data_IF_764038912865
#
_entry.id   IF_764038912865
#
_cell.length_a   1.000
_cell.length_b   1.000
_cell.length_c   1.000
_cell.angle_alpha   90.00
_cell.angle_beta   90.00
_cell.angle_gamma   90.00
#
_symmetry.space_group_name_H-M   'P 1'
#
loop_
_entity.id
_entity.type
_entity.pdbx_description
1 polymer ?
#
# COMPACT_ATOMS: atom_id res chain seq x y z
N UNK A 1 10.25 -8.27 1.12
CA UNK A 1 9.50 -9.57 0.73
C UNK A 1 8.08 -9.40 1.41
N UNK A 2 7.59 -10.76 0.01
CA UNK A 2 5.95 -10.73 0.50
C UNK A 2 5.61 -12.15 1.34
N UNK A 3 6.18 -12.81 2.15
CA UNK A 3 5.70 -13.94 3.23
C UNK A 3 4.74 -13.11 3.72
N UNK A 4 3.28 -13.95 3.82
CA UNK A 4 2.15 -13.50 4.26
C UNK A 4 1.64 -12.46 3.95
N UNK A 5 2.01 -12.16 2.86
CA UNK A 5 1.05 -10.40 2.37
C UNK A 5 0.54 -11.38 1.50
N UNK A 6 -0.66 -10.55 1.22
CA UNK A 6 -2.29 -10.50 0.22
C UNK A 6 -2.30 -9.67 -0.56
N UNK A 7 -2.30 -9.72 -2.04
CA UNK A 7 -2.41 -8.88 -2.74
C UNK A 7 -3.45 -9.23 -3.71
N UNK A 8 -4.82 -8.29 -3.23
CA UNK A 8 -6.15 -8.67 -4.19
C UNK A 8 -6.02 -8.32 -5.80
N UNK A 9 -6.81 -8.91 -6.56
CA UNK A 9 -7.33 -9.06 -8.36
C UNK A 9 -7.48 -7.89 -8.46
N UNK A 10 -6.09 -7.46 -9.53
CA UNK A 10 -6.35 -6.41 -10.31
C UNK A 10 -5.47 -5.36 -9.89
N UNK A 11 -4.85 -5.64 -8.97
CA UNK A 11 -4.16 -4.33 -8.39
C UNK A 11 -2.42 -4.29 -8.67
N UNK A 12 -2.02 -3.50 -8.63
CA UNK A 12 -0.82 -2.86 -10.10
C UNK A 12 0.21 -2.19 -9.23
N UNK A 13 1.28 -3.22 -9.26
CA UNK A 13 2.39 -2.69 -8.33
C UNK A 13 3.91 -2.89 -9.44
N UNK A 14 4.21 -1.06 -8.79
CA UNK A 14 5.44 -1.28 -9.37
C UNK A 14 6.61 -1.66 -9.45
N UNK A 15 7.86 -1.97 -9.67
CA UNK A 15 9.09 -2.57 -9.58
C UNK A 15 9.61 -2.29 -7.91
N UNK A 16 9.39 -0.88 -7.75
CA UNK A 16 10.67 -0.34 -6.72
C UNK A 16 9.73 -0.32 -5.38
N UNK A 17 8.74 -1.30 -5.19
CA UNK A 17 8.00 -1.10 -4.17
C UNK A 17 8.74 -2.16 -2.64
N UNK A 18 8.06 -1.72 -1.56
CA UNK A 18 8.59 -2.43 0.05
C UNK A 18 7.30 -2.55 0.37
N UNK A 19 7.45 -3.90 0.53
CA UNK A 19 6.05 -4.22 1.24
C UNK A 19 6.29 -5.25 2.12
N UNK A 20 6.27 -5.09 4.04
CA UNK A 20 6.68 -5.75 4.70
C UNK A 20 5.62 -6.40 4.82
N UNK A 21 5.93 -7.33 6.01
CA UNK A 21 4.97 -8.65 6.39
C UNK A 21 3.66 -8.74 6.80
N UNK A 22 3.05 -9.30 6.26
CA UNK A 22 1.57 -9.82 6.20
C UNK A 22 0.79 -8.37 6.29
N UNK A 23 1.08 -7.72 5.02
CA UNK A 23 0.52 -6.41 4.36
C UNK A 23 -0.55 -6.62 3.86
N UNK A 24 -1.97 -6.38 3.76
CA UNK A 24 -2.90 -7.02 2.70
C UNK A 24 -3.51 -5.41 1.91
N UNK A 25 -3.40 -6.17 1.04
CA UNK A 25 -3.92 -5.19 -0.10
C UNK A 25 -4.71 -5.46 -1.14
N UNK A 26 -5.73 -4.72 -1.07
CA UNK A 26 -7.71 -5.20 -1.43
C UNK A 26 -7.61 -5.26 -3.06
N UNK A 27 -8.47 -5.11 -3.82
CA UNK A 27 -8.72 -5.07 -4.98
C UNK A 27 -8.71 -3.95 -6.06
N UNK A 28 -7.78 -3.74 -7.34
CA UNK A 28 -7.72 -2.78 -7.85
C UNK A 28 -6.85 -1.74 -7.43
N UNK A 29 -5.77 -2.10 -6.77
CA UNK A 29 -5.17 -0.84 -5.77
C UNK A 29 -3.97 -0.64 -7.23
N UNK A 30 -3.51 0.64 -6.99
CA UNK A 30 -2.42 1.06 -7.74
C UNK A 30 -1.13 1.56 -6.90
N UNK A 31 -0.39 1.07 -7.16
CA UNK A 31 0.98 1.57 -6.26
C UNK A 31 2.05 1.87 -7.26
N UNK A 32 2.53 3.08 -6.50
CA UNK A 32 3.41 3.48 -7.95
C UNK A 32 5.09 3.39 -6.98
N UNK A 33 5.99 3.93 -8.07
CA UNK A 33 7.71 3.02 -7.66
C UNK A 33 7.85 3.93 -6.41
N UNK A 34 8.95 3.33 -5.50
CA UNK A 34 9.15 3.80 -4.28
C UNK A 34 8.33 4.12 -3.46
N UNK A 35 7.38 3.14 -3.42
CA UNK A 35 6.18 3.15 -2.04
C UNK A 35 6.72 2.32 -1.26
N UNK A 36 6.38 2.63 0.41
CA UNK A 36 6.88 1.88 1.08
C UNK A 36 5.74 1.63 2.36
N UNK A 37 5.48 0.30 2.00
CA UNK A 37 3.89 -0.21 3.24
C UNK A 37 4.42 -1.21 4.28
N UNK A 38 4.53 -0.87 5.51
CA UNK A 38 5.20 -1.15 6.72
C UNK A 38 4.49 -2.09 7.23
N UNK A 39 4.62 -3.13 7.66
CA UNK A 39 3.93 -4.84 8.47
C UNK A 39 2.89 -4.29 9.11
N UNK A 40 1.99 -5.17 8.20
CA UNK A 40 0.53 -5.52 9.11
C UNK A 40 -0.28 -4.53 8.59
N UNK A 41 -0.04 -3.93 7.53
CA UNK A 41 -0.75 -2.56 7.10
C UNK A 41 -2.21 -2.97 6.22
N UNK A 42 -3.23 -2.33 6.06
CA UNK A 42 -4.43 -3.07 5.16
C UNK A 42 -4.81 -1.94 4.23
N UNK A 43 -4.39 -2.09 2.84
CA UNK A 43 -5.16 -1.19 2.01
C UNK A 43 -6.42 -1.57 1.58
N UNK A 44 -7.67 -1.23 1.73
CA UNK A 44 -8.63 -1.89 1.47
C UNK A 44 -8.72 -1.59 -0.32
N UNK A 45 -10.07 -1.64 -1.21
CA UNK A 45 -10.12 -1.99 -2.50
C UNK A 45 -10.22 -0.15 -3.00
N UNK A 46 -9.44 -0.04 -3.96
CA UNK A 46 -9.05 0.81 -5.36
C UNK A 46 -8.63 1.92 -4.69
N UNK A 47 -7.61 1.68 -3.41
CA UNK A 47 -6.34 2.52 -3.11
C UNK A 47 -5.15 2.97 -3.97
N UNK A 48 -4.76 4.45 -4.14
CA UNK A 48 -4.13 4.54 -5.47
C UNK A 48 -2.76 5.36 -4.37
N UNK A 49 -1.85 4.65 -3.97
CA UNK A 49 -0.49 5.45 -3.59
C UNK A 49 0.30 5.92 -4.71
N UNK A 50 0.72 6.86 -4.94
CA UNK A 50 1.24 7.96 -5.92
C UNK A 50 2.73 7.64 -5.45
N UNK A 51 3.76 8.09 -6.25
CA UNK A 51 5.14 7.86 -5.84
C UNK A 51 6.06 8.07 -4.69
N UNK A 52 6.42 7.53 -4.11
CA UNK A 52 7.20 7.77 -2.90
C UNK A 52 6.49 7.88 -1.64
N UNK A 53 5.35 7.40 -1.42
CA UNK A 53 4.68 7.27 -0.25
C UNK A 53 4.79 6.32 0.66
N UNK A 54 4.76 6.86 1.80
CA UNK A 54 5.39 5.64 3.17
C UNK A 54 4.33 5.41 4.13
N UNK A 55 4.12 4.18 4.47
CA UNK A 55 2.55 3.77 5.52
C UNK A 55 3.44 3.42 6.20
N UNK A 56 3.21 4.03 7.69
CA UNK A 56 3.43 3.53 8.94
C UNK A 56 2.93 1.88 8.98
N UNK A 57 3.35 1.28 9.86
CA UNK A 57 2.72 -0.23 10.37
C UNK A 57 1.37 -0.17 10.91
N UNK A 58 0.74 -1.40 10.53
CA UNK A 58 -0.52 -1.77 11.74
C UNK A 58 -1.95 -0.41 11.20
N UNK A 59 -1.44 0.08 9.75
CA UNK A 59 -2.68 1.20 9.27
C UNK A 59 -3.31 0.68 8.74
N UNK A 60 -4.81 1.02 8.51
CA UNK A 60 -5.41 1.17 7.56
C UNK A 60 -6.29 2.50 6.43
N UNK A 61 -5.64 2.22 5.28
CA UNK A 61 -6.15 2.85 4.06
C UNK A 61 -7.75 2.55 3.69
N UNK A 62 -8.30 3.53 3.77
CA UNK A 62 -9.99 3.26 3.32
C UNK A 62 -10.03 3.19 1.96
N UNK A 63 -11.33 2.41 1.52
CA UNK A 63 -11.63 2.24 0.16
C UNK A 63 -11.53 3.64 -0.68
N UNK A 64 -11.33 3.28 -1.76
CA UNK A 64 -11.24 4.50 -2.60
C UNK A 64 -9.96 5.53 -2.38
N UNK A 65 -9.45 5.81 -1.18
CA UNK A 65 -8.48 6.30 -1.13
C UNK A 65 -7.25 7.09 -2.00
N UNK A 66 -6.89 8.10 -2.24
CA UNK A 66 -5.41 8.47 -2.96
C UNK A 66 -4.38 9.32 -2.12
N UNK A 67 -3.58 8.51 -1.84
CA UNK A 67 -2.67 9.58 -1.22
C UNK A 67 -1.50 10.11 -2.20
N UNK A 68 -1.35 11.58 -2.15
CA UNK A 68 -0.31 11.99 -2.62
C UNK A 68 0.68 11.79 -3.00
N UNK A 69 1.84 11.73 -3.90
CA UNK A 69 3.08 11.51 -4.26
C UNK A 69 4.14 12.41 -3.01
N UNK A 70 4.63 11.27 -2.18
CA UNK A 70 6.14 12.22 -1.28
C UNK A 70 5.24 12.15 -0.21
N UNK A 71 3.94 11.61 0.53
CA UNK A 71 3.21 11.74 1.48
C UNK A 71 3.65 10.79 2.32
N UNK A 72 3.96 11.22 3.84
CA UNK A 72 3.82 9.89 4.67
C UNK A 72 2.56 10.00 5.20
N UNK A 73 2.06 8.26 6.08
CA UNK A 73 0.71 8.38 6.54
C UNK A 73 0.85 7.80 7.86
N UNK A 74 0.96 8.80 8.65
CA UNK A 74 1.38 8.48 10.23
C UNK A 74 0.34 8.32 11.40
N UNK A 75 -1.14 8.36 10.84
CA UNK A 75 -2.22 8.62 11.69
C UNK A 75 -2.95 7.74 11.51
N UNK A 76 -3.39 6.69 12.33
CA UNK A 76 -4.18 5.56 12.34
C UNK A 76 -5.69 6.12 12.19
#
# INVERSE_FOLDING_TARGET
TLSNSIIGEGSKLDNLIHIAHNVQIGKNCIIAAQVGIAGSSILEDNVTLAGQVGIIDHLIIGKDSVVVSKSAVLIR
#
